data_IF_726429309067
#
_entry.id   IF_726429309067
#
_cell.length_a   1.000
_cell.length_b   1.000
_cell.length_c   1.000
_cell.angle_alpha   90.00
_cell.angle_beta   90.00
_cell.angle_gamma   90.00
#
_symmetry.space_group_name_H-M   'P 1'
#
loop_
_entity.id
_entity.type
_entity.pdbx_description
1 polymer ?
#
# COMPACT_ATOMS: atom_id res chain seq x y z
N UNK A 1 -4.82 -61.89 47.67
CA UNK A 1 -3.69 -60.89 46.66
C UNK A 1 -4.55 -60.71 45.70
N UNK A 2 -4.95 -59.56 45.27
CA UNK A 2 -5.47 -58.90 43.98
C UNK A 2 -4.31 -57.50 43.89
N UNK A 3 -3.91 -57.10 43.51
CA UNK A 3 -2.98 -55.85 42.70
C UNK A 3 -3.84 -55.56 41.98
N UNK A 4 -4.60 -54.16 42.42
CA UNK A 4 -5.07 -53.35 41.11
C UNK A 4 -3.86 -52.47 40.66
N UNK A 5 -4.31 -52.17 39.04
CA UNK A 5 -3.13 -51.76 38.40
C UNK A 5 -3.22 -50.24 37.92
N UNK A 6 -3.07 -48.79 38.06
CA UNK A 6 -3.88 -47.63 37.84
C UNK A 6 -3.26 -47.13 36.69
N UNK A 7 -4.18 -46.72 35.59
CA UNK A 7 -3.49 -46.12 34.18
C UNK A 7 -3.70 -45.40 34.28
N UNK A 8 -2.62 -44.09 34.38
CA UNK A 8 -2.36 -42.92 34.22
C UNK A 8 -2.76 -42.81 32.35
N UNK A 9 -3.48 -41.79 32.22
CA UNK A 9 -4.27 -41.15 31.12
C UNK A 9 -3.57 -39.48 31.26
N UNK A 10 -2.29 -39.44 30.50
CA UNK A 10 -1.62 -38.21 29.76
C UNK A 10 -2.36 -37.69 29.14
N UNK A 11 -3.11 -36.79 28.83
CA UNK A 11 -3.67 -35.90 28.23
C UNK A 11 -2.52 -34.63 27.36
N UNK A 12 -1.87 -35.02 26.29
CA UNK A 12 -1.24 -34.07 25.33
C UNK A 12 -2.51 -32.83 25.25
N UNK A 13 -2.11 -31.76 25.86
CA UNK A 13 -2.88 -30.35 24.56
C UNK A 13 -1.94 -29.85 24.04
N UNK A 14 -2.60 -30.06 22.47
CA UNK A 14 -2.39 -29.38 21.39
C UNK A 14 -2.75 -27.77 21.66
N UNK A 15 -1.37 -27.06 21.72
CA UNK A 15 -2.05 -25.62 21.45
C UNK A 15 -1.69 -25.22 20.59
N UNK A 16 -2.31 -25.04 19.27
CA UNK A 16 -2.38 -24.71 18.22
C UNK A 16 -2.15 -23.62 18.15
N UNK A 17 -0.91 -22.49 18.08
CA UNK A 17 -0.44 -21.14 18.11
C UNK A 17 -0.56 -21.07 16.48
N UNK A 18 -1.65 -20.37 16.11
CA UNK A 18 -1.73 -19.48 14.75
C UNK A 18 -0.62 -18.22 14.55
N UNK A 19 -0.09 -18.65 13.88
CA UNK A 19 1.20 -17.80 13.24
C UNK A 19 0.53 -17.11 12.47
N UNK A 20 0.04 -15.49 12.81
CA UNK A 20 -0.14 -14.59 11.54
C UNK A 20 0.80 -14.49 10.69
N UNK A 21 0.75 -15.31 9.41
CA UNK A 21 2.00 -14.73 8.08
C UNK A 21 1.80 -13.50 7.87
N UNK A 22 2.94 -12.59 8.56
CA UNK A 22 2.58 -11.23 8.02
C UNK A 22 3.63 -11.65 6.55
N UNK A 23 3.18 -11.25 5.20
CA UNK A 23 3.41 -11.48 4.10
C UNK A 23 4.56 -10.49 4.09
N UNK A 24 5.90 -10.76 3.95
CA UNK A 24 6.85 -10.04 4.03
C UNK A 24 7.30 -10.10 2.38
N UNK A 25 7.15 -8.84 2.12
CA UNK A 25 7.43 -8.27 0.37
C UNK A 25 8.55 -9.53 0.32
N UNK A 26 8.44 -10.31 -0.74
CA UNK A 26 9.44 -10.93 -0.82
C UNK A 26 10.70 -10.60 -1.46
N UNK A 27 11.77 -11.12 -1.06
CA UNK A 27 13.54 -10.63 -1.85
C UNK A 27 13.58 -10.02 -3.32
N UNK A 28 12.76 -11.05 -4.22
CA UNK A 28 12.42 -10.62 -5.60
C UNK A 28 11.72 -9.39 -6.31
N UNK A 29 10.84 -8.32 -5.37
CA UNK A 29 10.12 -7.51 -5.96
C UNK A 29 10.96 -6.29 -5.81
N UNK A 30 10.85 -6.12 -7.37
CA UNK A 30 11.87 -5.37 -7.88
C UNK A 30 11.08 -4.03 -7.44
N UNK A 31 11.75 -3.10 -6.80
CA UNK A 31 11.10 -1.41 -6.85
C UNK A 31 11.26 -0.56 -7.84
N UNK A 32 10.18 0.06 -8.09
CA UNK A 32 10.51 0.87 -9.54
C UNK A 32 9.59 2.29 -8.95
N UNK A 33 10.45 3.71 -9.49
CA UNK A 33 10.31 4.64 -9.30
C UNK A 33 8.71 5.28 -9.92
N UNK A 34 7.96 6.39 -9.78
CA UNK A 34 6.50 6.55 -10.56
C UNK A 34 7.01 6.75 -12.44
N UNK A 35 8.20 7.60 -12.16
CA UNK A 35 8.26 8.07 -13.00
C UNK A 35 8.85 6.88 -14.37
N UNK A 36 8.77 5.75 -13.88
CA UNK A 36 9.44 4.88 -14.93
C UNK A 36 7.95 3.31 -14.61
N UNK A 37 7.08 4.01 -14.08
CA UNK A 37 6.30 3.16 -13.34
C UNK A 37 5.38 2.34 -14.82
N UNK A 38 5.04 3.29 -15.54
CA UNK A 38 4.40 3.16 -16.87
C UNK A 38 5.16 1.80 -18.27
N UNK A 39 6.74 1.84 -17.77
CA UNK A 39 7.24 0.61 -18.45
C UNK A 39 6.93 -0.86 -18.00
N UNK A 40 6.78 -0.40 -17.03
CA UNK A 40 6.26 -1.83 -16.27
C UNK A 40 5.01 -2.29 -16.15
N UNK A 41 3.78 -1.15 -15.26
CA UNK A 41 2.65 -1.50 -15.38
C UNK A 41 1.70 -0.36 -15.94
N UNK A 42 1.07 -0.24 -16.58
CA UNK A 42 0.06 0.86 -17.00
C UNK A 42 -1.31 0.89 -16.02
N UNK A 43 -1.64 1.72 -15.74
CA UNK A 43 -2.88 1.87 -14.71
C UNK A 43 -4.18 2.10 -15.99
N UNK A 44 -5.03 1.19 -15.55
CA UNK A 44 -6.32 1.19 -16.43
C UNK A 44 -7.45 1.62 -16.18
N UNK A 45 -7.51 1.95 -14.92
CA UNK A 45 -8.80 2.61 -14.55
C UNK A 45 -9.01 4.45 -14.39
N UNK A 46 -9.65 4.86 -15.55
CA UNK A 46 -9.33 6.25 -15.63
C UNK A 46 -10.78 6.56 -14.09
N UNK A 47 -11.19 6.27 -13.54
CA UNK A 47 -12.05 6.89 -12.29
C UNK A 47 -11.84 5.85 -11.10
N UNK A 48 -11.71 6.80 -10.54
CA UNK A 48 -11.53 5.75 -8.88
C UNK A 48 -12.95 5.83 -8.10
N UNK A 49 -12.77 5.09 -7.58
CA UNK A 49 -14.06 4.41 -6.17
C UNK A 49 -13.29 5.03 -4.99
N UNK A 50 -13.67 6.17 -4.14
CA UNK A 50 -13.18 6.48 -2.87
C UNK A 50 -13.82 6.54 -1.86
N UNK A 51 -13.45 6.28 -0.64
CA UNK A 51 -14.34 6.67 0.91
C UNK A 51 -13.98 7.84 1.01
N UNK A 52 -14.64 8.77 0.68
CA UNK A 52 -14.69 10.47 0.96
C UNK A 52 -15.16 10.60 2.50
N UNK A 53 -14.59 10.98 4.00
CA UNK A 53 -15.72 10.95 4.95
C UNK A 53 -16.31 12.30 4.85
N UNK A 54 -17.47 12.46 5.34
CA UNK A 54 -18.47 13.67 5.98
C UNK A 54 -17.73 14.47 6.32
N UNK A 55 -17.27 14.44 7.21
CA UNK A 55 -16.33 15.15 8.44
C UNK A 55 -14.94 14.92 8.92
N UNK A 56 -13.83 15.48 9.25
CA UNK A 56 -12.70 15.18 9.24
C UNK A 56 -11.70 16.50 9.23
N UNK A 57 -10.38 16.41 9.72
CA UNK A 57 -9.13 16.91 9.86
C UNK A 57 -8.76 17.58 8.51
N UNK A 58 -8.50 18.56 8.41
CA UNK A 58 -8.07 18.94 6.76
C UNK A 58 -8.56 18.41 5.29
N UNK A 59 -9.93 18.17 5.58
CA UNK A 59 -10.32 17.43 4.12
C UNK A 59 -10.78 18.70 2.77
N UNK A 60 -10.82 19.84 3.22
CA UNK A 60 -10.64 20.75 2.57
C UNK A 60 -9.34 21.54 2.59
N UNK A 61 -8.82 21.52 3.04
CA UNK A 61 -7.12 22.00 2.87
C UNK A 61 -6.64 21.61 1.69
N UNK A 62 -5.57 22.81 0.73
CA UNK A 62 -4.71 21.80 0.00
C UNK A 62 -3.36 20.77 0.42
N UNK A 63 -3.64 19.50 0.46
CA UNK A 63 -3.12 18.57 0.69
C UNK A 63 -1.68 17.54 -0.20
N UNK A 64 -1.53 17.28 0.07
CA UNK A 64 -0.41 15.95 -0.42
C UNK A 64 -0.70 14.80 -0.14
N UNK A 65 -0.27 13.44 -0.19
CA UNK A 65 -0.32 12.02 -0.01
C UNK A 65 0.40 11.42 -0.58
N UNK A 66 1.43 10.57 0.50
CA UNK A 66 2.76 9.87 -0.42
C UNK A 66 2.24 8.78 0.27
N UNK A 67 1.98 7.66 -0.98
CA UNK A 67 1.17 6.20 -0.79
C UNK A 67 2.34 4.60 -1.36
N UNK A 68 3.21 4.28 -0.62
CA UNK A 68 3.14 2.87 -1.28
C UNK A 68 3.04 1.46 -1.32
N UNK A 69 2.89 0.97 -2.43
CA UNK A 69 2.36 -0.10 -2.42
C UNK A 69 2.84 -1.02 -3.43
N UNK A 70 2.88 -2.41 -3.51
CA UNK A 70 2.61 -3.61 -4.54
C UNK A 70 1.64 -3.53 -5.60
N UNK A 71 2.10 -4.02 -6.44
CA UNK A 71 1.34 -4.09 -7.76
C UNK A 71 1.54 -5.45 -7.88
N UNK A 72 0.69 -6.96 -7.93
CA UNK A 72 0.53 -7.91 -7.65
C UNK A 72 0.38 -8.30 -9.33
N UNK A 73 0.63 -9.53 -9.89
CA UNK A 73 0.86 -10.43 -10.75
C UNK A 73 -0.35 -10.16 -11.48
N UNK A 74 -1.08 -10.03 -11.12
CA UNK A 74 -2.63 -10.09 -11.22
C UNK A 74 -3.18 -7.88 -12.07
N UNK A 75 -2.26 -7.38 -11.37
CA UNK A 75 -2.61 -5.81 -11.73
C UNK A 75 -3.19 -5.15 -10.61
N UNK A 76 -3.72 -6.05 -9.79
CA UNK A 76 -3.77 -5.38 -8.18
C UNK A 76 -3.39 -4.71 -7.22
N UNK A 77 -3.51 -3.96 -6.47
CA UNK A 77 -2.49 -3.17 -5.48
C UNK A 77 -2.87 -3.93 -4.29
N UNK A 78 -1.68 -4.21 -3.44
CA UNK A 78 -1.44 -4.47 -2.36
C UNK A 78 -0.19 -3.85 -1.27
N UNK A 79 -0.39 -4.08 0.18
CA UNK A 79 0.66 -3.87 0.94
C UNK A 79 0.57 -2.09 0.78
N UNK A 80 -0.72 -1.29 0.61
CA UNK A 80 -1.04 -0.28 0.87
C UNK A 80 -0.63 0.50 2.21
N UNK A 81 0.43 1.28 2.23
CA UNK A 81 0.82 1.84 2.88
C UNK A 81 1.07 3.75 2.77
N UNK A 82 0.33 4.49 4.02
CA UNK A 82 0.67 5.89 3.34
C UNK A 82 1.66 6.60 4.34
N UNK A 83 2.39 6.85 3.46
CA UNK A 83 3.73 7.43 4.05
C UNK A 83 3.98 8.74 4.78
N UNK A 84 3.18 9.69 4.08
CA UNK A 84 3.35 10.89 4.92
C UNK A 84 1.85 11.81 4.17
N UNK A 85 1.50 12.69 4.91
CA UNK A 85 -0.29 13.50 4.45
C UNK A 85 0.38 14.43 5.05
N UNK A 86 0.22 15.77 4.05
CA UNK A 86 0.86 17.38 4.10
C UNK A 86 -0.04 18.02 3.76
N UNK A 87 -0.72 18.99 4.52
CA UNK A 87 -0.61 18.66 6.38
C UNK A 87 -1.37 17.52 6.73
N UNK A 88 -0.89 17.43 7.86
CA UNK A 88 -1.86 15.81 8.03
C UNK A 88 -3.28 16.32 8.59
N UNK A 89 -4.02 14.92 7.71
CA UNK A 89 -5.23 14.85 8.21
C UNK A 89 -5.77 13.51 7.65
N UNK A 90 -7.14 13.55 7.80
CA UNK A 90 -7.83 12.32 7.07
C UNK A 90 -8.07 12.00 5.56
N UNK A 91 -7.66 12.85 4.84
CA UNK A 91 -7.13 12.86 3.22
C UNK A 91 -5.97 11.68 3.30
N UNK A 92 -5.54 11.20 4.66
CA UNK A 92 -4.81 10.19 3.99
C UNK A 92 -5.27 8.80 3.98
N UNK A 93 -6.63 8.37 4.62
CA UNK A 93 -7.84 7.98 3.73
C UNK A 93 -8.44 7.26 2.95
N UNK A 94 -8.59 8.84 2.40
CA UNK A 94 -8.86 8.64 1.36
C UNK A 94 -7.62 8.41 0.08
N UNK A 95 -6.52 8.72 0.09
CA UNK A 95 -5.31 8.40 -0.62
C UNK A 95 -5.15 6.61 -0.53
N UNK A 96 -5.43 6.23 0.86
CA UNK A 96 -5.21 4.83 0.74
C UNK A 96 -6.37 4.03 -0.28
N UNK A 97 -8.02 4.41 0.12
CA UNK A 97 -8.79 4.20 -0.66
C UNK A 97 -8.71 4.17 -2.20
N UNK A 98 -8.11 5.17 -2.88
CA UNK A 98 -7.82 5.49 -4.00
C UNK A 98 -6.83 4.47 -4.90
N UNK A 99 -5.43 4.17 -3.87
CA UNK A 99 -4.59 3.21 -4.09
C UNK A 99 -4.98 1.59 -4.06
N UNK A 100 -6.30 1.70 -3.33
CA UNK A 100 -6.88 0.09 -3.30
C UNK A 100 -7.55 0.08 -4.40
N UNK A 101 -8.11 0.68 -5.53
CA UNK A 101 -9.12 0.80 -6.29
C UNK A 101 -8.22 0.99 -7.67
N UNK A 102 -7.00 0.99 -7.81
CA UNK A 102 -6.28 1.27 -8.75
C UNK A 102 -6.12 0.03 -9.76
N UNK A 103 -6.55 -0.23 -11.02
CA UNK A 103 -6.12 -1.30 -11.82
C UNK A 103 -4.82 -0.92 -12.65
N UNK A 104 -4.10 -2.18 -12.90
CA UNK A 104 -2.65 -2.34 -13.71
C UNK A 104 -2.89 -3.39 -14.89
N UNK A 105 -2.24 -3.06 -15.89
CA UNK A 105 -2.44 -4.01 -17.14
C UNK A 105 -0.59 -4.10 -16.94
N UNK A 106 -0.36 -4.67 -17.31
CA UNK A 106 1.27 -5.16 -17.75
C UNK A 106 2.13 -4.13 -18.52
N UNK A 107 2.83 -2.97 -18.46
CA UNK A 107 3.67 -2.29 -19.74
C UNK A 107 4.38 -3.38 -20.13
N UNK A 108 5.40 -2.37 -21.54
CA UNK A 108 5.80 -3.12 -22.64
C UNK A 108 7.67 -4.12 -21.68
N UNK A 109 7.79 -3.33 -20.57
CA UNK A 109 9.06 -4.27 -19.77
C UNK A 109 8.61 -4.95 -19.16
N UNK A 110 7.41 -5.46 -18.81
CA UNK A 110 6.77 -6.56 -17.86
C UNK A 110 5.51 -7.37 -18.46
N UNK A 111 6.55 -8.08 -19.25
CA UNK A 111 5.49 -9.20 -20.23
C UNK A 111 5.05 -10.40 -19.24
N UNK A 112 6.28 -10.66 -18.53
CA UNK A 112 6.26 -11.68 -17.32
C UNK A 112 5.22 -11.41 -15.99
N UNK A 113 5.00 -10.16 -16.20
CA UNK A 113 3.97 -9.80 -15.37
C UNK A 113 4.48 -9.86 -14.00
N UNK A 114 5.69 -9.44 -13.98
CA UNK A 114 6.15 -9.74 -12.51
C UNK A 114 6.02 -8.05 -11.57
N UNK A 115 5.74 -8.85 -9.80
CA UNK A 115 5.09 -7.99 -9.33
C UNK A 115 6.16 -6.53 -9.01
N UNK A 116 5.51 -5.59 -8.76
CA UNK A 116 6.46 -4.26 -8.49
C UNK A 116 6.08 -3.63 -7.30
N UNK A 117 7.11 -3.34 -6.42
CA UNK A 117 6.74 -2.12 -5.45
C UNK A 117 7.14 -0.78 -5.90
N UNK A 118 6.14 -0.16 -5.53
CA UNK A 118 5.93 1.63 -5.85
C UNK A 118 5.28 2.44 -4.63
N UNK A 119 5.61 3.96 -5.55
CA UNK A 119 4.49 4.96 -4.57
C UNK A 119 3.81 5.78 -5.71
N UNK A 120 3.31 6.44 -4.73
CA UNK A 120 2.19 7.47 -5.74
C UNK A 120 2.06 8.81 -4.83
N UNK A 121 2.24 9.90 -5.21
CA UNK A 121 1.74 11.35 -4.81
C UNK A 121 0.61 11.59 -5.44
N UNK A 122 -0.56 11.59 -4.32
CA UNK A 122 -1.88 12.18 -4.59
C UNK A 122 -2.11 13.40 -3.82
N UNK A 123 -2.39 14.27 -5.01
CA UNK A 123 -2.86 16.10 -4.47
C UNK A 123 -4.28 15.91 -4.44
N UNK A 124 -4.46 16.78 -3.37
CA UNK A 124 -6.09 17.12 -3.33
C UNK A 124 -6.33 18.63 -2.93
N UNK A 125 -7.43 19.20 -3.24
CA UNK A 125 -7.65 20.61 -3.31
C UNK A 125 -6.23 21.50 -3.87
N UNK A 126 -6.00 21.37 -4.96
CA UNK A 126 -4.98 21.98 -5.20
C UNK A 126 -5.66 23.37 -5.84
N UNK A 127 -4.46 24.64 -5.30
CA UNK A 127 -4.98 26.04 -6.06
C UNK A 127 -4.74 26.34 -7.18
N UNK A 128 -5.27 26.49 -8.29
CA UNK A 128 -4.82 27.07 -9.53
C UNK A 128 -3.70 27.46 -9.91
N UNK A 129 -2.60 28.35 -8.95
CA UNK A 129 -1.25 28.29 -9.63
C UNK A 129 -0.68 27.21 -9.67
N UNK A 130 0.10 27.26 -10.37
CA UNK A 130 1.42 26.42 -11.19
C UNK A 130 2.21 26.12 -10.12
N UNK A 131 3.15 27.17 -9.36
CA UNK A 131 4.54 27.32 -8.81
C UNK A 131 3.73 26.13 -7.24
N UNK A 132 2.50 27.05 -6.36
CA UNK A 132 2.06 26.82 -5.50
C UNK A 132 1.59 24.95 -5.89
N UNK A 133 0.99 24.89 -6.93
CA UNK A 133 1.10 23.39 -6.89
C UNK A 133 1.90 22.30 -6.61
N UNK A 134 3.11 22.67 -7.69
CA UNK A 134 4.42 22.02 -7.43
C UNK A 134 5.16 21.94 -6.15
N UNK A 135 5.13 22.36 -5.42
CA UNK A 135 5.35 22.98 -3.91
C UNK A 135 4.73 22.03 -3.12
N UNK A 136 3.18 22.00 -2.83
CA UNK A 136 2.66 20.62 -2.44
C UNK A 136 2.93 19.62 -2.97
N UNK A 137 2.93 19.20 -3.86
CA UNK A 137 3.08 17.60 -4.34
C UNK A 137 4.71 17.44 -4.23
N UNK A 138 5.38 18.06 -4.04
CA UNK A 138 6.69 17.92 -3.80
C UNK A 138 7.70 17.82 -2.54
N UNK A 139 6.51 18.62 -1.87
CA UNK A 139 6.88 18.12 -0.35
C UNK A 139 6.36 16.58 0.01
N UNK A 140 5.70 15.83 -0.58
CA UNK A 140 5.44 14.47 -0.77
C UNK A 140 6.63 13.63 -0.73
N UNK A 141 7.15 14.12 -2.36
CA UNK A 141 7.89 13.19 -2.79
C UNK A 141 8.60 12.68 -1.72
N UNK A 142 8.81 10.93 -2.06
CA UNK A 142 9.80 10.12 -1.19
C UNK A 142 11.32 10.06 -1.67
N UNK A 143 11.84 10.88 -1.37
CA UNK A 143 13.37 11.25 -1.62
C UNK A 143 14.38 10.00 -1.38
N UNK A 144 13.84 9.23 -0.60
CA UNK A 144 15.35 7.86 -0.20
C UNK A 144 14.36 6.50 -1.20
N UNK A 145 13.03 7.11 -2.02
CA UNK A 145 12.61 5.44 -1.94
C UNK A 145 13.43 4.62 -3.05
N UNK A 146 13.43 3.61 -3.60
CA UNK A 146 13.17 2.47 -2.05
C UNK A 146 13.11 1.78 -1.04
N UNK A 147 14.77 2.52 -0.14
CA UNK A 147 15.28 2.11 1.09
C UNK A 147 14.33 2.98 2.05
N UNK A 148 14.14 2.30 3.09
CA UNK A 148 13.26 2.43 4.24
C UNK A 148 11.66 2.59 4.10
N UNK A 149 11.43 2.12 3.04
CA UNK A 149 9.99 1.74 2.51
C UNK A 149 9.70 0.43 2.31
N UNK A 150 10.36 -0.48 2.46
CA UNK A 150 10.05 -1.76 2.36
C UNK A 150 10.13 -2.87 3.60
#
# INVERSE_FOLDING_TARGET
MKRAHAAAVTALGFLASCMSAQAAVGPNVQAVKPDHLNDYWVMTNTSLNVDVPNSGVNLSKATCSAVTYMIGSDGVTRDIVVRNTIPAGDLKTVAASAVKDMRYTPGANNAARSPVFTYIVIPFNLPADPATRKKITDACVLKDFPQGYR
#
